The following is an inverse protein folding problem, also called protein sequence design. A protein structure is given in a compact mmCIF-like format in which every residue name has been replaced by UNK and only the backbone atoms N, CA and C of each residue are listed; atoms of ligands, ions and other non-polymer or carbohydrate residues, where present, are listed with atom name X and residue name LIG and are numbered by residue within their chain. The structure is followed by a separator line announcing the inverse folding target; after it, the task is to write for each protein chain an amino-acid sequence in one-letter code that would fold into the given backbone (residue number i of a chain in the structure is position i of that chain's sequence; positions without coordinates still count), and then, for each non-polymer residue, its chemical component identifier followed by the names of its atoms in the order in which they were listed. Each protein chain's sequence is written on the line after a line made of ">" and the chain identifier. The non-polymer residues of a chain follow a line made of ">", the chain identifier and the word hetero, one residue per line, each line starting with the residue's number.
data_IF_624598511614
#
_entry.id   IF_624598511614
#
_cell.length_a   1.000
_cell.length_b   1.000
_cell.length_c   1.000
_cell.angle_alpha   90.00
_cell.angle_beta   90.00
_cell.angle_gamma   90.00
#
_symmetry.space_group_name_H-M   'P 1'
#
loop_
_entity.id
_entity.type
_entity.pdbx_description
1 polymer ?
#
# COMPACT_ATOMS: atom_id res chain seq x y z
N UNK A 1 -46.39 -16.48 12.40
CA UNK A 1 -46.07 -17.75 11.11
C UNK A 1 -45.35 -16.91 9.84
N UNK A 2 -44.34 -16.32 9.45
CA UNK A 2 -43.08 -16.97 8.42
C UNK A 2 -43.51 -16.27 7.17
N UNK A 3 -42.51 -15.60 6.66
CA UNK A 3 -40.82 -15.81 6.51
C UNK A 3 -40.49 -14.86 5.23
N UNK A 4 -39.33 -14.19 5.39
CA UNK A 4 -38.25 -13.70 4.74
C UNK A 4 -38.33 -13.30 2.72
N UNK A 5 -37.49 -12.34 2.80
CA UNK A 5 -36.75 -11.87 1.92
C UNK A 5 -35.95 -13.00 1.41
N UNK A 6 -35.45 -13.20 0.27
CA UNK A 6 -33.94 -13.92 -0.22
C UNK A 6 -33.64 -12.75 -1.11
N UNK A 7 -32.71 -11.75 -0.63
CA UNK A 7 -31.33 -12.44 -0.35
C UNK A 7 -30.41 -12.94 -1.53
N UNK A 8 -30.00 -11.82 -2.85
CA UNK A 8 -29.10 -12.09 -2.89
C UNK A 8 -27.28 -12.02 -2.54
N UNK A 9 -27.13 -13.44 -2.57
CA UNK A 9 -25.55 -13.62 -2.27
C UNK A 9 -25.05 -14.71 -2.57
N UNK A 10 -23.71 -14.24 -4.02
CA UNK A 10 -23.15 -15.10 -4.98
C UNK A 10 -21.95 -14.58 -4.99
N UNK A 11 -20.93 -13.65 -3.93
CA UNK A 11 -20.14 -13.48 -4.74
C UNK A 11 -18.81 -13.15 -3.28
N UNK A 12 -18.16 -13.50 -2.91
CA UNK A 12 -17.23 -13.88 -1.61
C UNK A 12 -16.34 -15.54 -1.28
N UNK A 13 -15.36 -15.42 -2.99
CA UNK A 13 -14.88 -16.27 -2.61
C UNK A 13 -13.62 -16.78 -3.59
N UNK A 14 -13.32 -15.40 -3.66
CA UNK A 14 -12.13 -15.32 -4.35
C UNK A 14 -10.86 -14.67 -3.73
N UNK A 15 -10.62 -14.16 -2.51
CA UNK A 15 -9.75 -13.22 -1.90
C UNK A 15 -8.57 -14.49 -0.67
N UNK A 16 -8.46 -15.48 -1.15
CA UNK A 16 -7.82 -16.70 0.26
C UNK A 16 -6.65 -17.21 -0.82
N UNK A 17 -6.50 -17.65 -2.13
CA UNK A 17 -5.79 -18.11 -2.57
C UNK A 17 -4.62 -17.81 -3.14
N UNK A 18 -3.90 -16.40 -2.65
CA UNK A 18 -2.73 -16.16 -3.47
C UNK A 18 -1.26 -15.44 -2.81
N UNK A 19 -1.54 -15.71 -1.32
CA UNK A 19 -0.52 -15.51 -0.17
C UNK A 19 0.82 -16.67 0.33
N UNK A 20 0.03 -17.94 -0.54
CA UNK A 20 0.94 -18.86 -0.23
C UNK A 20 2.32 -19.57 -1.50
N UNK A 21 2.19 -18.54 -1.93
CA UNK A 21 3.46 -18.72 -3.46
C UNK A 21 4.40 -18.00 -3.56
N UNK A 22 4.79 -16.87 -2.49
CA UNK A 22 6.01 -16.17 -2.55
C UNK A 22 6.73 -16.18 -1.62
N UNK A 23 7.24 -17.71 -1.74
CA UNK A 23 9.02 -17.52 -1.09
C UNK A 23 9.78 -16.73 -1.29
N UNK A 24 10.39 -16.16 -0.79
CA UNK A 24 11.33 -14.41 -1.33
C UNK A 24 12.68 -15.08 -1.96
N UNK A 25 12.66 -14.56 -3.37
CA UNK A 25 13.69 -14.39 -3.61
C UNK A 25 15.01 -13.43 -3.27
N UNK A 26 16.06 -13.30 -2.87
CA UNK A 26 16.73 -12.34 -2.44
C UNK A 26 17.73 -11.77 -3.50
N UNK A 27 17.05 -10.49 -3.89
CA UNK A 27 17.76 -9.56 -4.90
C UNK A 27 18.82 -9.17 -4.18
N UNK A 28 20.04 -10.18 -4.57
CA UNK A 28 21.53 -10.04 -4.11
C UNK A 28 22.08 -8.33 -5.29
N UNK A 29 21.79 -6.71 -3.93
CA UNK A 29 22.19 -5.98 -5.00
C UNK A 29 23.80 -6.02 -4.53
N UNK A 30 24.43 -6.44 -5.17
CA UNK A 30 26.25 -6.46 -4.96
C UNK A 30 26.46 -5.37 -6.44
N UNK A 31 27.03 -4.02 -6.13
CA UNK A 31 28.05 -3.25 -7.12
C UNK A 31 27.13 -3.09 -8.28
N UNK A 32 26.27 -1.76 -8.58
CA UNK A 32 26.19 -1.28 -9.91
C UNK A 32 26.33 -0.03 -9.88
N UNK A 33 27.24 0.79 -8.58
CA UNK A 33 27.99 2.18 -8.81
C UNK A 33 29.43 2.17 -8.96
N UNK A 34 29.20 1.37 -10.99
CA UNK A 34 30.24 2.10 -11.40
C UNK A 34 29.73 2.48 -13.32
N UNK A 35 30.70 3.23 -13.75
CA UNK A 35 30.36 3.39 -14.92
C UNK A 35 29.70 4.15 -15.96
N UNK A 36 29.96 5.68 -15.35
CA UNK A 36 29.13 6.31 -16.20
C UNK A 36 30.98 6.98 -16.97
N UNK A 37 31.03 6.17 -18.22
CA UNK A 37 31.68 7.05 -19.56
C UNK A 37 31.52 6.64 -20.86
N UNK A 38 31.32 7.53 -21.44
CA UNK A 38 31.47 7.98 -23.08
C UNK A 38 31.39 6.99 -24.07
N UNK A 39 30.45 7.23 -25.04
CA UNK A 39 30.57 7.02 -26.47
C UNK A 39 30.03 6.21 -27.23
N UNK A 40 29.28 7.16 -27.81
CA UNK A 40 28.66 6.98 -29.69
C UNK A 40 27.18 6.35 -29.97
N UNK A 41 26.72 7.04 -30.63
CA UNK A 41 25.60 7.21 -31.53
C UNK A 41 24.64 5.73 -31.77
N UNK A 42 23.72 5.17 -31.44
CA UNK A 42 22.89 4.78 -32.44
C UNK A 42 21.35 4.38 -31.72
N UNK A 43 20.84 4.59 -32.70
CA UNK A 43 19.23 4.25 -32.10
C UNK A 43 18.71 2.97 -32.20
N UNK A 44 18.07 3.40 -31.15
CA UNK A 44 17.01 1.80 -30.96
C UNK A 44 16.01 1.70 -29.79
N UNK A 45 14.87 2.63 -29.96
CA UNK A 45 13.87 2.76 -29.85
C UNK A 45 13.18 1.29 -29.32
N UNK A 46 13.81 0.97 -28.37
CA UNK A 46 13.00 -0.12 -27.53
C UNK A 46 12.53 0.48 -26.54
N UNK A 47 11.03 0.82 -26.28
CA UNK A 47 11.14 1.45 -25.00
C UNK A 47 10.80 0.93 -23.39
N UNK A 48 11.86 1.36 -23.32
CA UNK A 48 12.22 0.72 -21.80
C UNK A 48 11.92 1.51 -20.85
N UNK A 49 10.62 0.51 -20.36
CA UNK A 49 10.15 1.07 -18.88
C UNK A 49 10.61 2.08 -18.10
N UNK A 50 10.22 3.66 -17.84
CA UNK A 50 10.53 4.25 -16.58
C UNK A 50 10.98 3.52 -15.16
N UNK A 51 11.30 2.73 -15.52
CA UNK A 51 11.90 1.97 -14.06
C UNK A 51 12.04 3.25 -12.29
N UNK A 52 12.31 4.08 -13.19
CA UNK A 52 13.01 5.43 -12.06
C UNK A 52 11.68 5.49 -11.78
N UNK A 53 11.06 6.18 -12.15
CA UNK A 53 9.47 7.37 -12.41
C UNK A 53 9.11 5.88 -11.44
N UNK A 54 8.59 4.80 -11.84
CA UNK A 54 8.43 3.88 -10.92
C UNK A 54 8.97 3.47 -9.84
N UNK A 55 9.59 3.40 -10.13
CA UNK A 55 10.28 3.41 -8.36
C UNK A 55 9.74 4.46 -7.31
N UNK A 56 10.01 5.46 -8.08
CA UNK A 56 9.69 7.12 -6.55
C UNK A 56 7.72 6.81 -6.45
N UNK A 57 6.97 6.24 -7.62
CA UNK A 57 5.95 6.14 -7.18
C UNK A 57 5.45 4.98 -5.88
N UNK A 58 6.83 3.86 -5.76
CA UNK A 58 6.39 2.94 -4.67
C UNK A 58 7.23 3.56 -3.53
N UNK A 59 8.26 4.56 -4.11
CA UNK A 59 8.50 4.86 -2.44
C UNK A 59 7.73 5.68 -1.85
N UNK A 60 7.02 6.88 -3.00
CA UNK A 60 5.87 7.77 -2.30
C UNK A 60 4.72 7.12 -1.58
N UNK A 61 4.50 5.85 -2.04
CA UNK A 61 3.34 5.04 -1.87
C UNK A 61 4.06 4.46 -0.29
N UNK A 62 4.96 3.54 0.06
CA UNK A 62 5.58 2.67 1.23
C UNK A 62 5.99 3.88 2.18
N UNK A 63 6.27 5.37 2.13
CA UNK A 63 6.33 6.01 3.04
C UNK A 63 4.71 6.92 3.96
N UNK A 64 3.85 6.89 2.64
CA UNK A 64 2.79 7.85 3.37
C UNK A 64 1.41 6.36 3.77
N UNK A 65 1.58 5.20 3.15
CA UNK A 65 1.29 3.69 4.04
C UNK A 65 1.74 3.78 4.88
N UNK A 66 2.87 3.72 5.18
CA UNK A 66 3.57 3.50 6.59
C UNK A 66 3.19 4.04 7.83
N UNK A 67 3.06 5.67 7.09
CA UNK A 67 2.87 6.42 7.92
C UNK A 67 1.79 6.79 8.80
N UNK A 68 0.14 6.50 7.65
CA UNK A 68 -1.01 6.43 8.32
C UNK A 68 -1.32 5.68 8.52
N UNK A 69 -1.04 4.37 8.30
CA UNK A 69 -1.19 3.02 8.98
C UNK A 69 -0.79 2.92 10.55
N UNK A 70 0.32 3.32 10.53
CA UNK A 70 1.07 3.56 11.73
C UNK A 70 -0.24 4.05 13.14
N UNK A 71 -0.07 5.65 12.24
CA UNK A 71 -1.13 6.06 13.16
C UNK A 71 -3.15 5.77 13.26
N UNK A 72 -3.27 4.76 12.25
CA UNK A 72 -4.65 4.02 12.37
C UNK A 72 -4.12 2.99 13.27
N UNK A 73 -3.29 2.18 13.19
CA UNK A 73 -3.26 1.14 14.18
C UNK A 73 -3.07 1.56 15.66
N UNK A 74 -2.27 2.47 16.04
CA UNK A 74 -2.14 3.48 17.31
C UNK A 74 -4.00 3.50 17.49
N UNK A 75 -4.98 4.07 16.81
CA UNK A 75 -6.68 4.97 17.35
C UNK A 75 -7.39 3.75 17.41
N UNK A 76 -7.19 2.60 16.28
CA UNK A 76 -8.16 0.92 16.58
C UNK A 76 -6.95 0.20 18.11
N UNK A 77 -6.11 0.34 18.40
CA UNK A 77 -5.44 -0.12 19.03
C UNK A 77 -6.13 0.58 20.89
N UNK A 78 -6.30 1.84 20.48
CA UNK A 78 -6.43 2.90 21.61
C UNK A 78 -8.38 2.37 21.86
N UNK A 79 -8.87 2.27 20.77
CA UNK A 79 -10.53 1.93 20.87
C UNK A 79 -11.03 0.59 21.19
N UNK A 80 -10.05 -0.16 20.88
CA UNK A 80 -10.00 -1.65 21.65
C UNK A 80 -9.72 -2.44 22.73
N UNK A 81 -8.92 -1.22 23.50
CA UNK A 81 -8.07 -1.25 24.73
C UNK A 81 -9.77 -0.45 25.82
N UNK A 82 -10.18 0.56 24.88
CA UNK A 82 -11.48 1.07 26.24
C UNK A 82 -12.48 0.67 26.28
N UNK A 83 -12.62 -0.50 25.04
CA UNK A 83 -14.22 -1.28 25.21
C UNK A 83 -14.24 -1.87 26.60
N UNK A 84 -15.69 -1.95 26.84
CA UNK A 84 -16.21 -2.47 28.19
C UNK A 84 -15.96 -3.85 28.47
N UNK A 85 -16.14 -4.50 27.20
CA UNK A 85 -15.61 -6.04 27.29
C UNK A 85 -14.45 -6.51 25.83
N UNK A 86 -13.88 -7.32 26.19
CA UNK A 86 -13.09 -8.03 25.19
C UNK A 86 -13.60 -9.56 24.72
N UNK A 87 -13.62 -9.71 23.62
CA UNK A 87 -13.99 -11.04 23.24
C UNK A 87 -12.20 -11.67 22.82
N UNK A 88 -11.94 -12.74 22.87
CA UNK A 88 -10.60 -13.53 22.79
C UNK A 88 -10.14 -13.17 21.41
N UNK A 89 -10.81 -12.83 20.02
CA UNK A 89 -10.48 -12.46 19.01
C UNK A 89 -9.94 -10.63 19.26
N UNK A 90 -10.31 -10.20 19.95
CA UNK A 90 -10.48 -8.38 19.95
C UNK A 90 -8.86 -8.60 20.99
N UNK A 91 -9.15 -9.47 22.17
CA UNK A 91 -7.27 -9.56 22.74
C UNK A 91 -6.55 -9.79 21.81
N UNK A 92 -6.53 -10.85 20.96
CA UNK A 92 -5.85 -11.35 19.99
C UNK A 92 -5.42 -10.23 18.74
N UNK A 93 -6.29 -9.58 18.44
CA UNK A 93 -6.22 -8.06 17.72
C UNK A 93 -5.20 -7.38 18.42
N UNK A 94 -5.63 -6.93 19.72
CA UNK A 94 -4.68 -5.88 20.59
C UNK A 94 -3.11 -6.30 20.89
N UNK A 95 -3.31 -7.87 21.15
CA UNK A 95 -1.64 -8.31 21.17
C UNK A 95 -0.93 -8.35 19.64
N UNK A 96 -1.36 -8.64 18.94
CA UNK A 96 -1.09 -8.60 17.15
C UNK A 96 -0.30 -6.74 16.73
N UNK A 97 -1.69 -5.93 17.14
CA UNK A 97 -1.22 -4.95 16.84
C UNK A 97 -0.22 -3.95 17.54
N UNK A 98 -0.40 -4.03 19.13
CA UNK A 98 1.01 -3.76 20.12
C UNK A 98 2.35 -4.57 18.96
N UNK A 99 2.48 -5.56 18.88
CA UNK A 99 3.60 -6.36 18.28
C UNK A 99 4.16 -6.00 17.03
N UNK A 100 3.22 -5.15 16.25
CA UNK A 100 3.32 -4.78 15.06
C UNK A 100 4.24 -3.02 15.10
N UNK A 101 3.26 -2.44 16.48
CA UNK A 101 3.67 -1.12 16.92
C UNK A 101 5.16 -1.04 17.45
N UNK A 102 5.35 -2.02 18.12
CA UNK A 102 6.72 -2.52 18.67
C UNK A 102 8.11 -2.92 17.64
N UNK A 103 7.68 -3.23 16.75
CA UNK A 103 8.62 -3.45 15.58
C UNK A 103 8.93 -2.13 14.54
N UNK A 104 7.69 -1.23 14.58
CA UNK A 104 8.10 -0.20 14.35
C UNK A 104 8.70 1.00 14.82
N UNK A 105 8.68 1.43 15.99
CA UNK A 105 8.56 2.35 17.16
C UNK A 105 9.67 3.20 17.18
N UNK A 106 11.14 2.26 16.23
CA UNK A 106 12.17 2.98 16.13
C UNK A 106 13.21 3.40 14.71
N UNK A 107 11.74 2.77 13.76
CA UNK A 107 11.63 3.02 12.35
C UNK A 107 11.33 4.52 12.32
N UNK A 108 12.52 5.44 11.37
CA UNK A 108 12.13 6.84 11.07
C UNK A 108 10.96 7.29 10.24
N UNK A 109 9.80 7.09 10.87
CA UNK A 109 8.81 7.86 9.03
C UNK A 109 8.49 8.78 9.25
N UNK A 110 9.18 9.68 9.57
CA UNK A 110 8.95 11.42 9.47
C UNK A 110 10.27 11.71 9.34
N UNK A 111 10.86 11.57 9.75
CA UNK A 111 12.25 13.28 9.73
C UNK A 111 12.61 13.19 8.51
N UNK A 112 12.98 13.48 7.24
CA UNK A 112 14.06 13.88 6.32
C UNK A 112 15.10 13.63 6.42
N UNK A 113 16.16 12.77 5.90
CA UNK A 113 15.38 11.77 4.83
C UNK A 113 15.30 10.48 5.88
N UNK A 114 14.26 9.68 4.71
CA UNK A 114 13.93 8.56 5.16
C UNK A 114 14.79 7.53 4.54
N UNK A 115 15.17 6.41 5.17
CA UNK A 115 15.58 4.96 4.81
C UNK A 115 14.99 4.41 3.64
N UNK A 116 15.03 3.68 2.65
CA UNK A 116 13.98 3.35 2.31
C UNK A 116 14.17 1.94 2.46
N UNK A 117 14.89 1.18 2.91
CA UNK A 117 14.87 -0.59 3.74
C UNK A 117 13.92 -0.50 4.93
N UNK A 118 14.14 0.88 5.48
CA UNK A 118 13.30 0.55 6.81
C UNK A 118 11.92 1.17 6.92
N UNK A 119 11.33 2.03 5.71
CA UNK A 119 10.18 2.42 5.21
C UNK A 119 9.55 0.80 4.77
N UNK A 120 10.28 0.72 3.95
CA UNK A 120 9.81 -1.04 2.98
C UNK A 120 9.47 -1.88 4.34
N UNK A 121 10.81 -2.00 5.41
CA UNK A 121 10.11 -3.01 6.59
C UNK A 121 8.82 -2.62 7.26
N UNK A 122 8.96 -1.29 7.26
CA UNK A 122 7.72 -1.05 7.96
C UNK A 122 6.41 -1.25 7.37
N UNK A 123 6.31 -1.19 5.85
CA UNK A 123 5.28 -1.50 4.97
C UNK A 123 5.38 -2.91 5.04
N UNK A 124 6.06 -3.43 4.87
CA UNK A 124 5.71 -4.97 4.75
C UNK A 124 5.10 -5.57 6.34
N UNK A 125 5.88 -5.06 7.50
CA UNK A 125 5.23 -5.51 8.99
C UNK A 125 3.73 -5.03 8.83
N UNK A 126 3.29 -4.35 8.50
CA UNK A 126 1.97 -3.17 8.50
C UNK A 126 0.73 -4.11 7.38
N UNK A 127 1.14 -4.64 5.97
CA UNK A 127 0.72 -5.59 5.12
C UNK A 127 0.23 -6.71 5.80
N UNK A 128 1.44 -7.14 6.39
CA UNK A 128 1.73 -8.82 7.21
C UNK A 128 0.45 -8.35 8.19
N UNK A 129 0.15 -7.45 8.98
CA UNK A 129 -0.74 -7.33 10.23
C UNK A 129 -1.91 -7.16 9.35
N UNK A 130 -2.53 -6.55 8.34
CA UNK A 130 -3.55 -6.67 7.37
C UNK A 130 -3.97 -7.99 6.59
N UNK A 131 -3.07 -8.34 6.66
CA UNK A 131 -3.26 -9.89 5.47
C UNK A 131 -4.28 -11.07 7.09
N UNK A 132 -2.90 -10.81 7.97
CA UNK A 132 -3.43 -11.59 9.31
C UNK A 132 -4.48 -11.64 9.93
N UNK A 133 -4.88 -10.14 10.27
CA UNK A 133 -5.53 -9.79 10.96
C UNK A 133 -7.17 -9.28 10.38
N UNK A 134 -8.34 -9.47 10.12
CA UNK A 134 -9.05 -8.66 9.81
C UNK A 134 -9.27 -7.53 10.17
N UNK A 135 -8.65 -6.47 10.03
CA UNK A 135 -8.32 -5.20 11.00
C UNK A 135 -8.77 -4.32 9.62
N UNK A 136 -10.02 -3.67 9.34
CA UNK A 136 -10.26 -3.06 8.96
C UNK A 136 -9.76 -0.79 8.98
N UNK A 137 -8.72 -1.17 8.58
CA UNK A 137 -8.12 0.37 9.08
C UNK A 137 -8.92 1.27 8.16
N UNK A 138 -9.75 1.08 6.94
CA UNK A 138 -10.84 2.03 6.80
C UNK A 138 -11.96 2.41 7.58
N UNK A 139 -12.16 0.86 8.15
CA UNK A 139 -13.48 1.48 9.07
C UNK A 139 -12.97 2.09 10.23
N UNK A 140 -11.80 1.97 10.41
CA UNK A 140 -11.34 2.90 11.99
C UNK A 140 -11.22 4.54 11.58
N UNK A 141 -10.75 4.81 9.82
CA UNK A 141 -10.45 5.83 9.63
C UNK A 141 -11.83 6.66 9.66
N UNK A 142 -13.09 6.25 9.11
CA UNK A 142 -14.52 7.45 8.98
C UNK A 142 -14.47 7.50 10.53
N UNK A 143 -14.46 6.83 11.45
CA UNK A 143 -15.15 6.99 13.16
C UNK A 143 -14.01 8.04 13.71
N UNK A 144 -12.43 8.44 13.05
CA UNK A 144 -11.88 9.37 13.71
C UNK A 144 -11.64 10.29 12.65
N UNK A 145 -11.94 11.64 13.10
CA UNK A 145 -11.55 13.05 12.46
C UNK A 145 -9.78 13.09 12.08
N UNK A 146 -8.70 12.31 12.82
CA UNK A 146 -7.29 13.05 12.81
C UNK A 146 -7.10 11.59 11.75
N UNK A 147 -7.80 10.99 11.62
CA UNK A 147 -7.34 9.82 10.35
C UNK A 147 -8.06 10.50 9.08
N UNK A 148 -9.29 10.57 9.63
CA UNK A 148 -10.01 11.32 8.04
C UNK A 148 -8.86 11.98 7.47
N UNK A 149 -8.16 12.87 8.32
CA UNK A 149 -7.69 14.24 7.82
C UNK A 149 -5.62 13.62 7.10
N UNK A 150 -5.41 12.40 7.17
CA UNK A 150 -3.98 11.55 7.52
C UNK A 150 -4.55 10.77 6.34
N UNK A 151 -5.63 10.73 6.01
CA UNK A 151 -6.40 9.39 4.70
C UNK A 151 -6.29 10.57 3.73
N UNK A 152 -6.62 11.73 3.89
CA UNK A 152 -6.88 12.99 2.60
C UNK A 152 -5.39 12.96 2.29
N UNK A 153 -4.52 13.37 3.54
CA UNK A 153 -3.16 13.69 2.79
C UNK A 153 -2.69 12.88 1.98
N UNK A 154 -2.75 11.36 2.46
CA UNK A 154 -2.07 10.01 1.79
C UNK A 154 -2.80 10.06 0.19
N UNK A 155 -4.20 10.25 0.15
CA UNK A 155 -4.56 10.43 -1.20
C UNK A 155 -3.91 11.97 -2.11
N UNK A 156 -3.66 12.83 -1.82
CA UNK A 156 -2.99 13.89 -2.36
C UNK A 156 -1.91 13.66 -2.74
N UNK A 157 -0.84 13.36 -1.58
CA UNK A 157 0.46 13.13 -2.20
C UNK A 157 0.56 11.61 -3.03
N UNK A 158 -0.11 10.88 -2.87
CA UNK A 158 0.13 9.64 -3.70
C UNK A 158 -0.73 9.63 -4.67
N UNK A 159 -1.62 10.66 -5.43
CA UNK A 159 -2.47 10.80 -6.09
C UNK A 159 -1.53 11.91 -7.10
N UNK A 160 -0.95 12.79 -6.50
CA UNK A 160 0.12 13.81 -7.32
C UNK A 160 1.53 12.97 -7.70
N UNK A 161 2.17 11.79 -7.11
CA UNK A 161 3.24 10.94 -7.64
C UNK A 161 2.87 10.04 -8.61
N UNK A 162 1.45 9.78 -8.61
CA UNK A 162 0.76 8.81 -9.52
C UNK A 162 0.68 9.70 -10.98
N UNK A 163 -0.09 10.95 -10.92
CA UNK A 163 0.02 11.82 -11.99
C UNK A 163 1.25 12.04 -12.75
N UNK A 164 2.40 12.16 -11.79
CA UNK A 164 3.75 12.55 -12.17
C UNK A 164 4.28 11.22 -13.29
N UNK A 165 3.97 10.35 -12.67
CA UNK A 165 4.04 9.10 -13.57
C UNK A 165 3.70 8.63 -14.17
N UNK A 166 2.25 9.56 -14.89
CA UNK A 166 1.39 8.55 -16.04
C UNK A 166 1.62 9.52 -17.13
N UNK A 167 2.42 11.08 -16.20
CA UNK A 167 2.70 12.07 -17.19
C UNK A 167 4.08 12.22 -17.97
N UNK A 168 5.04 10.91 -17.56
CA UNK A 168 5.67 10.75 -18.10
C UNK A 168 6.08 9.80 -19.20
N UNK A 169 5.28 8.84 -18.93
CA UNK A 169 5.15 7.62 -19.67
C UNK A 169 4.61 7.68 -21.58
N UNK A 170 5.70 7.65 -22.82
CA UNK A 170 5.52 7.40 -23.48
C UNK A 170 4.45 6.58 -24.11
N UNK A 171 3.66 6.83 -25.46
CA UNK A 171 2.21 5.85 -25.74
C UNK A 171 2.31 4.37 -25.67
N UNK A 172 3.85 4.37 -25.94
CA UNK A 172 4.68 2.77 -25.80
C UNK A 172 4.85 1.78 -24.61
N UNK A 173 4.89 3.15 -23.81
CA UNK A 173 5.31 2.59 -21.95
C UNK A 173 4.37 2.76 -21.47
N UNK A 174 3.02 3.23 -21.76
CA UNK A 174 1.29 3.18 -21.42
C UNK A 174 0.75 1.49 -22.03
N UNK A 175 0.81 1.34 -23.10
CA UNK A 175 1.18 0.23 -23.40
C UNK A 175 1.41 -0.69 -22.19
N UNK A 176 2.69 -0.83 -22.40
CA UNK A 176 3.64 -1.89 -21.03
C UNK A 176 3.22 -1.90 -19.93
N UNK A 177 2.84 -0.60 -18.94
CA UNK A 177 2.70 -0.13 -17.71
C UNK A 177 0.53 -0.19 -18.10
N UNK A 178 -0.04 -0.89 -18.98
CA UNK A 178 -1.67 -0.89 -18.83
C UNK A 178 -2.26 -1.03 -17.37
N UNK A 179 -1.43 -2.01 -16.91
CA UNK A 179 -2.12 -2.13 -15.49
C UNK A 179 -2.22 -0.87 -14.53
N UNK A 180 -0.90 0.11 -14.53
CA UNK A 180 -0.59 1.31 -13.64
C UNK A 180 -1.39 2.03 -14.13
N UNK A 181 -1.48 2.04 -15.26
CA UNK A 181 -2.15 2.80 -15.82
C UNK A 181 -3.98 2.90 -16.11
N UNK A 182 -4.42 2.01 -16.05
CA UNK A 182 -5.63 1.39 -15.95
C UNK A 182 -5.98 1.80 -13.89
N UNK A 183 -4.88 1.31 -13.07
CA UNK A 183 -5.56 1.79 -12.30
C UNK A 183 -5.52 3.34 -11.83
N UNK A 184 -4.79 4.15 -12.34
CA UNK A 184 -4.59 5.31 -12.71
C UNK A 184 -6.46 6.22 -12.85
N UNK A 185 -6.32 5.57 -13.87
CA UNK A 185 -7.92 5.71 -14.70
C UNK A 185 -8.70 5.76 -13.47
N UNK A 186 -9.23 3.97 -12.84
CA UNK A 186 -9.59 4.15 -11.83
C UNK A 186 -9.69 4.93 -10.80
N UNK A 187 -8.47 5.39 -10.29
CA UNK A 187 -8.46 6.13 -8.92
C UNK A 187 -8.87 7.73 -9.13
N UNK A 188 -9.12 8.24 -10.44
CA UNK A 188 -9.69 9.34 -10.78
C UNK A 188 -10.88 9.23 -10.42
N UNK A 189 -11.24 8.44 -10.97
CA UNK A 189 -13.45 8.23 -11.22
C UNK A 189 -13.93 7.56 -10.01
N UNK A 190 -12.98 7.04 -8.99
CA UNK A 190 -13.13 6.91 -7.41
C UNK A 190 -13.57 7.65 -6.52
N UNK A 191 -14.36 7.44 -5.85
CA UNK A 191 -14.65 8.14 -4.34
C UNK A 191 -13.94 7.68 -3.49
N UNK A 192 -13.55 8.77 -2.11
CA UNK A 192 -12.96 8.53 -1.26
C UNK A 192 -12.70 6.74 -0.53
N UNK A 193 -13.75 6.00 -0.34
CA UNK A 193 -13.49 4.96 0.06
C UNK A 193 -12.97 3.60 -1.24
N UNK A 194 -13.41 3.96 -2.34
CA UNK A 194 -13.06 2.89 -3.54
C UNK A 194 -11.95 3.02 -3.84
N UNK A 195 -10.95 4.68 -3.42
CA UNK A 195 -9.65 5.16 -3.64
C UNK A 195 -8.82 3.83 -2.77
N UNK A 196 -8.95 3.72 -1.89
CA UNK A 196 -8.56 2.36 -0.52
C UNK A 196 -8.29 1.42 -1.39
N UNK A 197 -9.42 0.81 -2.03
CA UNK A 197 -9.12 -0.45 -2.35
C UNK A 197 -8.46 -0.44 -3.69
N UNK A 198 -8.55 0.84 -4.37
CA UNK A 198 -7.15 0.99 -5.38
C UNK A 198 -5.88 0.76 -5.15
N UNK A 199 -5.63 1.46 -3.77
CA UNK A 199 -4.22 1.48 -3.16
C UNK A 199 -4.17 0.05 -2.76
N UNK A 200 -4.84 -1.29 -2.41
CA UNK A 200 -4.29 -2.54 -1.82
C UNK A 200 -4.15 -2.97 -3.24
N UNK A 201 -4.41 -2.37 -4.34
CA UNK A 201 -4.33 -3.11 -5.77
C UNK A 201 -2.87 -2.54 -6.31
N UNK A 202 -2.60 -1.12 -5.99
CA UNK A 202 -1.59 -0.76 -6.52
C UNK A 202 0.13 -0.88 -5.82
N UNK A 203 -0.50 -1.60 -4.49
CA UNK A 203 0.66 -2.59 -3.74
C UNK A 203 0.87 -3.87 -4.34
N UNK A 204 0.00 -4.40 -4.36
CA UNK A 204 0.15 -5.72 -5.88
C UNK A 204 1.06 -5.74 -6.42
N UNK A 205 0.79 -4.60 -7.55
CA UNK A 205 0.95 -4.41 -8.86
C UNK A 205 2.18 -4.00 -8.73
N UNK A 206 3.22 -3.69 -8.04
CA UNK A 206 5.07 -3.55 -7.45
C UNK A 206 5.28 -4.33 -6.86
N UNK A 207 4.14 -5.51 -5.91
CA UNK A 207 5.11 -6.33 -5.34
C UNK A 207 5.07 -7.93 -6.49
N UNK A 208 4.98 -7.78 -7.52
CA UNK A 208 5.13 -8.64 -8.64
C UNK A 208 6.38 -8.88 -9.54
#
# INVERSE_FOLDING_TARGET
>A
MTKFFGVTLLSSFIMVQLIVTSSAVPVQIEEAQAVISTGGNDLSGSGKLDLTARHKVLLEFEKHFAQFSYEAIKVILADLQAAPEHSVADNNKITALKKALDKIENINLINEPLDPLEVRAATNIIGELISQTNIKLVSAVKEHRQLAFELQRFNFFLGEAFDDFIATLTPEERVLDAGLVSLHQQYNESDDDEKWQLWIKLWNDFEL
#
